data_IF_405410820223
#
_entry.id   IF_405410820223
#
_cell.length_a   1.000
_cell.length_b   1.000
_cell.length_c   1.000
_cell.angle_alpha   90.00
_cell.angle_beta   90.00
_cell.angle_gamma   90.00
#
_symmetry.space_group_name_H-M   'P 1'
#
loop_
_entity.id
_entity.type
_entity.pdbx_description
1 polymer ?
#
# COMPACT_ATOMS: atom_id res chain seq x y z
N UNK A 1 -0.41 5.29 -7.49
CA UNK A 1 0.35 3.86 -8.15
C UNK A 1 -0.61 2.77 -7.40
N UNK A 2 -0.51 2.10 -6.68
CA UNK A 2 -0.49 0.55 -6.13
C UNK A 2 -2.19 0.70 -5.96
N UNK A 3 -2.53 -0.98 -6.33
CA UNK A 3 -3.91 -1.30 -6.87
C UNK A 3 -5.07 0.22 -7.03
N UNK A 4 -4.35 1.04 -7.58
CA UNK A 4 -5.83 2.38 -8.45
C UNK A 4 -5.64 2.31 -10.14
N UNK A 5 -3.97 2.28 -10.43
CA UNK A 5 -3.82 2.56 -11.95
C UNK A 5 -2.78 1.73 -11.89
N UNK A 6 -2.35 0.70 -11.67
CA UNK A 6 -1.46 -0.55 -12.22
C UNK A 6 -1.30 -1.87 -10.95
N UNK A 7 -1.12 -3.25 -11.02
CA UNK A 7 -0.88 -3.83 -10.16
C UNK A 7 0.26 -5.08 -10.93
N UNK A 8 0.86 -5.99 -9.88
CA UNK A 8 1.92 -6.26 -10.39
C UNK A 8 1.77 -7.78 -9.99
N UNK A 9 2.02 -8.69 -10.88
CA UNK A 9 1.75 -10.25 -11.26
C UNK A 9 3.01 -11.05 -10.75
N UNK A 10 3.35 -12.09 -10.14
CA UNK A 10 4.49 -12.98 -9.65
C UNK A 10 4.24 -13.89 -10.83
N UNK A 11 5.42 -14.45 -10.70
CA UNK A 11 5.94 -15.76 -11.65
C UNK A 11 4.88 -16.63 -11.29
N UNK A 12 4.38 -17.33 -9.82
CA UNK A 12 3.43 -18.04 -9.47
C UNK A 12 2.03 -17.50 -10.09
N UNK A 13 1.60 -16.01 -10.50
CA UNK A 13 0.41 -16.07 -10.97
C UNK A 13 -0.45 -15.05 -9.82
N UNK A 14 0.24 -14.78 -8.36
CA UNK A 14 -0.14 -14.26 -7.38
C UNK A 14 -0.30 -12.56 -8.13
N UNK A 15 -1.24 -11.77 -7.65
CA UNK A 15 -1.34 -10.61 -7.94
C UNK A 15 -1.28 -9.54 -6.60
N UNK A 16 -0.24 -9.03 -7.14
CA UNK A 16 -0.13 -7.65 -5.91
C UNK A 16 -0.56 -6.23 -6.25
N UNK A 17 -0.62 -5.23 -5.48
CA UNK A 17 -1.22 -4.06 -5.43
C UNK A 17 0.39 -3.42 -5.87
N UNK A 18 1.86 -3.99 -5.87
CA UNK A 18 2.43 -2.88 -6.66
C UNK A 18 3.75 -4.40 -6.17
N UNK A 19 4.72 -3.73 -6.83
CA UNK A 19 6.14 -4.85 -6.75
C UNK A 19 6.80 -4.97 -5.84
N UNK A 20 6.45 -3.36 -4.94
CA UNK A 20 7.35 -3.34 -3.71
C UNK A 20 6.25 -3.64 -2.31
N UNK A 21 5.00 -3.83 -2.76
CA UNK A 21 3.98 -4.57 -1.37
C UNK A 21 3.77 -6.04 -1.98
N UNK A 22 4.43 -6.98 -1.84
CA UNK A 22 4.26 -8.72 -1.31
C UNK A 22 2.74 -8.98 -0.52
N UNK A 23 1.94 -8.49 -0.81
CA UNK A 23 0.28 -8.67 -0.60
C UNK A 23 -0.50 -9.45 -1.52
N UNK A 24 -0.32 -10.74 -1.45
CA UNK A 24 -1.25 -11.63 -2.29
C UNK A 24 -2.76 -10.86 -2.83
N UNK A 25 -3.21 -10.63 -3.69
CA UNK A 25 -4.83 -10.01 -3.31
C UNK A 25 -5.30 -11.09 -4.21
N UNK A 26 -5.04 -11.99 -5.15
CA UNK A 26 -5.73 -13.26 -5.58
C UNK A 26 -4.30 -13.69 -6.41
N UNK A 27 -5.07 -15.28 -7.53
CA UNK A 27 -3.78 -15.97 -8.42
C UNK A 27 -4.40 -16.07 -9.82
N UNK A 28 -3.96 -15.82 -10.94
CA UNK A 28 -4.48 -15.68 -12.28
C UNK A 28 -4.60 -17.23 -12.55
N UNK A 29 -4.38 -18.32 -11.44
CA UNK A 29 -4.53 -20.02 -12.30
C UNK A 29 -5.88 -20.19 -11.47
N UNK A 30 -6.57 -19.22 -10.96
CA UNK A 30 -7.86 -19.76 -10.33
C UNK A 30 -8.78 -18.66 -10.32
N UNK A 31 -8.60 -17.21 -10.94
CA UNK A 31 -9.51 -16.38 -11.25
C UNK A 31 -8.92 -15.06 -12.13
N UNK A 32 -10.04 -14.61 -13.04
CA UNK A 32 -9.84 -13.50 -14.27
C UNK A 32 -9.30 -12.66 -13.38
N UNK A 33 -8.19 -11.67 -14.17
CA UNK A 33 -7.16 -10.88 -13.55
C UNK A 33 -8.69 -9.77 -13.22
N UNK A 34 -9.49 -9.26 -13.78
CA UNK A 34 -10.54 -7.95 -13.49
C UNK A 34 -11.82 -8.41 -12.82
N UNK A 35 -12.02 -10.13 -11.93
CA UNK A 35 -12.40 -10.81 -10.84
C UNK A 35 -11.45 -10.01 -9.18
N UNK A 36 -10.52 -10.03 -9.73
CA UNK A 36 -9.44 -9.92 -8.92
C UNK A 36 -9.14 -7.84 -8.35
N UNK A 37 -9.05 -7.43 -9.90
CA UNK A 37 -8.82 -5.94 -10.00
C UNK A 37 -10.21 -5.45 -9.19
N UNK A 38 -11.76 -5.89 -9.48
CA UNK A 38 -12.61 -5.32 -9.26
C UNK A 38 -13.23 -5.71 -7.84
N UNK A 39 -12.85 -7.09 -7.51
CA UNK A 39 -13.72 -7.41 -6.07
C UNK A 39 -12.72 -7.63 -5.17
N UNK A 40 -10.97 -7.53 -5.57
CA UNK A 40 -10.55 -7.50 -4.21
C UNK A 40 -10.34 -6.70 -2.88
N UNK A 41 -10.77 -6.51 -1.92
CA UNK A 41 -10.62 -5.80 -0.73
C UNK A 41 -9.79 -5.23 -0.67
N UNK A 42 -8.56 -5.63 -0.64
CA UNK A 42 -7.23 -4.41 -0.52
C UNK A 42 -7.56 -3.28 -1.47
N UNK A 43 -7.76 -4.23 -3.08
CA UNK A 43 -7.44 -3.02 -4.25
C UNK A 43 -8.79 -1.72 -3.93
N UNK A 44 -9.99 -2.25 -3.23
CA UNK A 44 -10.95 -1.45 -3.00
C UNK A 44 -10.63 -0.10 -1.93
N UNK A 45 -9.68 -0.67 -0.90
CA UNK A 45 -9.47 0.06 0.24
C UNK A 45 -8.67 1.11 -0.55
N UNK A 46 -7.36 0.97 -1.24
CA UNK A 46 -6.48 1.60 -2.09
C UNK A 46 -7.09 2.74 -3.08
N UNK A 47 -8.31 2.22 -3.76
CA UNK A 47 -8.99 3.00 -4.05
C UNK A 47 -9.42 4.67 -3.39
N UNK A 48 -9.99 3.76 -2.37
CA UNK A 48 -10.72 4.87 -1.63
C UNK A 48 -9.55 5.83 -0.82
N UNK A 49 -9.45 7.20 -1.36
CA UNK A 49 -8.04 7.81 -0.54
C UNK A 49 -8.84 8.47 0.86
N UNK A 50 -9.71 8.44 0.81
CA UNK A 50 -10.93 9.80 1.97
C UNK A 50 -10.41 8.15 3.37
N UNK A 51 -10.33 6.73 2.99
CA UNK A 51 -9.87 6.06 4.30
C UNK A 51 -7.97 6.43 4.35
N UNK A 52 -7.56 6.80 3.67
CA UNK A 52 -6.35 6.76 4.16
C UNK A 52 -5.96 8.16 5.77
N UNK A 53 -5.09 7.33 6.65
CA UNK A 53 -4.56 7.80 7.41
C UNK A 53 -3.79 8.96 7.79
N UNK A 54 -3.64 9.66 8.57
CA UNK A 54 -3.09 10.87 8.75
C UNK A 54 -3.41 11.85 7.76
N UNK A 55 -2.03 12.59 7.39
CA UNK A 55 -2.01 13.73 6.42
C UNK A 55 -2.58 13.11 5.03
N UNK A 56 -2.25 11.69 4.21
CA UNK A 56 -2.64 11.09 4.01
C UNK A 56 -4.16 11.32 3.00
N UNK A 57 -4.91 11.19 3.74
CA UNK A 57 -6.63 11.11 4.00
C UNK A 57 -6.90 12.78 4.19
N UNK A 58 -6.73 13.84 4.67
CA UNK A 58 -6.78 14.89 4.04
C UNK A 58 -6.38 15.47 3.34
N UNK A 59 -5.25 15.57 2.90
CA UNK A 59 -4.47 16.77 1.82
C UNK A 59 -5.50 16.60 0.87
N UNK A 60 -5.14 17.96 0.04
CA UNK A 60 -5.70 18.33 -0.98
C UNK A 60 -5.64 17.58 -2.64
N UNK A 61 -4.38 17.02 -2.07
CA UNK A 61 -3.80 16.50 -3.36
C UNK A 61 -4.27 15.16 -3.09
N UNK A 62 -4.69 14.46 -2.39
CA UNK A 62 -5.25 13.06 -1.97
C UNK A 62 -5.09 12.06 -3.10
N UNK A 63 -6.08 12.34 -4.02
CA UNK A 63 -6.68 11.57 -5.61
C UNK A 63 -5.54 11.57 -6.51
N UNK A 64 -4.27 12.20 -6.30
CA UNK A 64 -3.70 12.86 -7.28
C UNK A 64 -2.55 11.84 -6.94
N UNK A 65 -2.17 12.46 -6.00
CA UNK A 65 -0.53 11.41 -5.08
C UNK A 65 -1.29 10.42 -4.32
N UNK A 66 -1.91 10.70 -3.32
CA UNK A 66 -1.86 9.86 -1.97
C UNK A 66 -0.82 9.02 -0.93
N UNK A 67 0.32 9.31 -1.79
CA UNK A 67 1.70 8.68 -1.18
C UNK A 67 2.25 7.28 -1.30
N UNK A 68 3.38 7.11 -1.33
CA UNK A 68 4.02 5.39 -1.96
C UNK A 68 3.14 4.62 -0.84
N UNK A 69 2.11 3.41 -0.90
CA UNK A 69 1.63 2.35 -0.08
C UNK A 69 2.80 1.56 0.27
N UNK A 70 3.49 0.90 -0.54
CA UNK A 70 4.22 -0.10 0.05
C UNK A 70 5.16 0.35 0.89
N UNK A 71 5.15 2.13 1.03
CA UNK A 71 5.93 2.44 2.07
C UNK A 71 5.19 2.36 3.19
N UNK A 72 3.87 2.69 3.10
CA UNK A 72 3.24 3.30 4.04
C UNK A 72 3.04 2.08 4.92
N UNK A 73 2.70 0.64 3.99
CA UNK A 73 2.97 -0.70 4.66
C UNK A 73 4.26 -1.60 5.25
N UNK A 74 5.48 -1.10 4.53
CA UNK A 74 6.70 -1.71 4.82
C UNK A 74 6.87 -0.73 6.12
N UNK A 75 6.55 0.30 6.72
CA UNK A 75 7.31 1.01 7.87
C UNK A 75 6.18 0.74 9.22
N UNK A 76 4.43 0.23 8.71
CA UNK A 76 3.41 0.84 9.83
C UNK A 76 2.66 -0.63 9.94
N UNK A 77 2.75 -1.52 8.55
CA UNK A 77 2.10 -2.85 8.59
C UNK A 77 0.98 -2.65 8.04
N UNK A 78 0.49 -1.23 7.51
CA UNK A 78 -0.78 -0.82 7.66
C UNK A 78 -0.81 0.06 6.34
N UNK A 79 -0.91 -0.07 5.04
CA UNK A 79 -1.57 0.29 3.68
C UNK A 79 -2.20 1.58 3.62
N UNK A 80 -3.23 1.80 4.56
CA UNK A 80 -3.95 3.30 4.73
C UNK A 80 -3.08 4.04 5.76
N UNK A 81 -1.72 3.88 6.04
CA UNK A 81 -1.21 4.78 6.58
C UNK A 81 -0.17 5.58 5.80
N UNK A 82 0.15 6.88 6.70
CA UNK A 82 0.74 7.89 5.59
C UNK A 82 1.83 7.70 5.72
N UNK A 83 2.09 7.91 4.11
CA UNK A 83 3.97 7.63 3.44
C UNK A 83 4.71 8.74 4.28
N UNK A 84 5.68 7.75 5.21
CA UNK A 84 6.20 8.43 5.69
C UNK A 84 7.64 9.26 4.96
N UNK A 85 7.61 9.07 3.86
CA UNK A 85 8.92 9.62 2.94
C UNK A 85 7.93 11.02 2.60
N UNK A 86 6.99 11.49 2.57
CA UNK A 86 6.00 12.66 2.23
C UNK A 86 7.07 13.94 3.49
N UNK A 87 7.11 15.06 2.98
CA UNK A 87 7.27 16.48 3.43
C UNK A 87 6.15 16.52 4.61
N UNK A 88 5.00 16.29 4.05
CA UNK A 88 3.68 16.67 5.15
C UNK A 88 3.58 15.29 6.07
N UNK A 89 4.07 14.80 6.06
CA UNK A 89 4.36 13.41 7.27
C UNK A 89 5.66 13.44 7.98
N UNK A 90 6.17 14.49 8.06
CA UNK A 90 7.25 14.30 8.95
C UNK A 90 7.49 14.06 10.31
N UNK A 91 6.87 14.22 10.76
CA UNK A 91 6.26 13.53 12.13
C UNK A 91 6.49 12.30 12.18
N UNK A 92 5.83 11.50 11.44
CA UNK A 92 5.14 10.19 11.12
C UNK A 92 6.86 9.64 10.69
N UNK A 93 7.83 10.18 9.85
CA UNK A 93 9.45 9.70 9.94
C UNK A 93 9.93 9.95 11.03
N UNK A 94 10.09 10.82 11.67
CA UNK A 94 10.36 10.74 13.17
C UNK A 94 10.17 10.10 14.21
N UNK A 95 8.97 9.53 14.08
CA UNK A 95 8.38 8.28 15.27
C UNK A 95 8.91 7.15 14.55
N UNK A 96 9.32 6.59 13.41
CA UNK A 96 9.81 5.48 12.92
C UNK A 96 11.07 5.69 12.79
N UNK A 97 12.15 6.08 13.51
CA UNK A 97 13.60 6.78 13.93
C UNK A 97 13.34 6.53 14.81
N UNK A 98 12.46 6.99 16.05
CA UNK A 98 11.95 6.18 17.06
C UNK A 98 12.25 4.88 17.29
N UNK A 99 11.37 4.51 16.89
CA UNK A 99 11.59 3.17 17.09
C UNK A 99 12.13 2.14 16.29
N UNK A 100 13.59 1.67 16.03
CA UNK A 100 14.36 0.91 15.46
C UNK A 100 13.89 -0.72 15.37
N UNK A 101 13.07 -1.08 16.29
CA UNK A 101 12.73 -2.57 16.36
C UNK A 101 11.61 -2.64 15.12
N UNK A 102 10.79 -1.47 14.88
CA UNK A 102 9.82 -1.98 13.97
C UNK A 102 10.08 -2.00 12.62
N UNK A 103 11.50 -1.70 11.90
CA UNK A 103 11.68 -1.56 10.44
C UNK A 103 12.29 -2.83 9.74
N UNK A 104 11.97 -4.26 10.86
CA UNK A 104 11.74 -5.03 9.94
C UNK A 104 10.23 -5.89 9.88
N UNK A 105 9.49 -5.19 9.12
CA UNK A 105 8.56 -6.33 8.44
C UNK A 105 9.14 -7.70 8.31
N UNK A 106 9.17 -8.61 8.94
CA UNK A 106 9.47 -9.93 8.37
C UNK A 106 8.87 -10.02 7.03
N UNK A 107 9.83 -10.00 6.06
CA UNK A 107 9.15 -10.66 4.55
C UNK A 107 9.31 -12.21 5.19
N UNK A 108 8.73 -12.81 5.08
CA UNK A 108 8.50 -14.36 5.53
C UNK A 108 8.80 -14.85 3.77
N UNK A 109 9.70 -14.90 3.66
CA UNK A 109 10.52 -15.89 2.18
C UNK A 109 9.34 -17.41 2.96
#
# INVERSE_FOLDING_TARGET
GAGRIYSAIEPNGDVTPCVFMPVPVGNLRRQGFQEIWVGSRLFKLLRNRDLFKGFCGRCPYRYICGGCRARAYAYFGDPLAPDPGCIYNMKEWKRVLERPEAQRVKVRL
#
